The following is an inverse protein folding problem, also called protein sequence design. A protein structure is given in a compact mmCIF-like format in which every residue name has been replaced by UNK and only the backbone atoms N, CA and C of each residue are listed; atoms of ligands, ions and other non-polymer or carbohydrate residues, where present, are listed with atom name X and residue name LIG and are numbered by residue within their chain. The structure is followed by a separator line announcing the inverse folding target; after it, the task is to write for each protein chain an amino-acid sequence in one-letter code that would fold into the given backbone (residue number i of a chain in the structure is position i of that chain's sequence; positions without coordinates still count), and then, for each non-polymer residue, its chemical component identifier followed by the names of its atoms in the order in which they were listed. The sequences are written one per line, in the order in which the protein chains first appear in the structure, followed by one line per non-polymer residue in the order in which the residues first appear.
data_IF_790763693597
#
_entry.id   IF_790763693597
#
_cell.length_a   1.000
_cell.length_b   1.000
_cell.length_c   1.000
_cell.angle_alpha   90.00
_cell.angle_beta   90.00
_cell.angle_gamma   90.00
#
_symmetry.space_group_name_H-M   'P 1'
#
loop_
_entity.id
_entity.type
_entity.pdbx_description
1 polymer ?
#
# COMPACT_ATOMS: atom_id res chain seq x y z
N UNK A 1 -55.41 17.50 53.69
CA UNK A 1 -53.87 17.36 54.16
C UNK A 1 -53.35 15.84 54.42
N UNK A 2 -52.65 15.54 53.82
CA UNK A 2 -51.71 13.94 53.04
C UNK A 2 -52.80 12.97 53.94
N UNK A 3 -53.40 12.13 53.19
CA UNK A 3 -53.90 10.66 53.22
C UNK A 3 -52.17 9.72 52.39
N UNK A 4 -51.83 8.42 53.16
CA UNK A 4 -51.23 8.27 51.85
C UNK A 4 -51.85 6.63 51.94
N UNK A 5 -52.09 6.42 50.75
CA UNK A 5 -52.56 4.86 49.87
C UNK A 5 -51.57 4.37 49.02
N UNK A 6 -52.09 3.15 49.35
CA UNK A 6 -51.83 2.32 47.59
C UNK A 6 -49.98 1.72 47.71
N UNK A 7 -51.05 0.70 47.91
CA UNK A 7 -51.11 -0.80 47.82
C UNK A 7 -50.15 -1.59 46.24
N UNK A 8 -49.67 -2.57 46.29
CA UNK A 8 -49.79 -3.45 44.89
C UNK A 8 -48.54 -4.07 44.78
N UNK A 9 -48.02 -5.48 44.93
CA UNK A 9 -48.03 -6.30 44.17
C UNK A 9 -46.86 -6.66 43.64
N UNK A 10 -46.73 -8.10 43.50
CA UNK A 10 -46.01 -8.61 42.91
C UNK A 10 -44.69 -8.46 41.64
N UNK A 11 -43.93 -9.45 42.02
CA UNK A 11 -42.73 -10.52 41.25
C UNK A 11 -41.17 -10.85 42.04
N UNK A 12 -40.98 -11.99 41.62
CA UNK A 12 -39.97 -12.89 41.32
C UNK A 12 -38.56 -12.29 41.92
N UNK A 13 -37.79 -12.72 42.65
CA UNK A 13 -36.11 -12.71 42.87
C UNK A 13 -35.51 -13.83 42.71
N UNK A 14 -35.30 -14.74 41.73
CA UNK A 14 -34.21 -14.79 41.06
C UNK A 14 -33.26 -15.05 42.09
N UNK A 15 -32.70 -16.03 42.36
CA UNK A 15 -31.12 -17.04 42.67
C UNK A 15 -31.28 -18.12 42.01
N UNK A 16 -30.33 -18.88 41.21
CA UNK A 16 -28.90 -18.60 40.70
C UNK A 16 -28.39 -19.97 40.12
N UNK A 17 -28.43 -19.99 38.55
CA UNK A 17 -27.68 -20.76 38.06
C UNK A 17 -26.15 -20.76 37.68
N UNK A 18 -25.05 -21.52 38.11
CA UNK A 18 -23.56 -21.34 37.79
C UNK A 18 -23.41 -22.32 36.47
N UNK A 19 -22.63 -21.78 35.94
CA UNK A 19 -21.47 -22.46 35.36
C UNK A 19 -21.84 -22.37 33.24
N UNK A 20 -21.11 -21.26 33.16
CA UNK A 20 -19.94 -21.78 31.87
C UNK A 20 -20.07 -23.35 30.95
N UNK A 21 -20.28 -22.23 29.84
CA UNK A 21 -19.13 -22.71 28.94
C UNK A 21 -19.41 -22.10 27.18
N UNK A 22 -18.75 -21.41 26.84
CA UNK A 22 -18.31 -20.72 25.68
C UNK A 22 -18.46 -21.51 24.67
N UNK A 23 -19.57 -21.13 23.72
CA UNK A 23 -19.29 -21.98 22.33
C UNK A 23 -18.59 -20.81 21.21
N UNK A 24 -17.34 -21.34 21.44
CA UNK A 24 -16.52 -20.82 20.72
C UNK A 24 -15.49 -22.20 19.48
N UNK A 25 -16.19 -22.30 19.18
CA UNK A 25 -15.95 -23.00 17.71
C UNK A 25 -15.92 -22.67 16.17
N UNK A 26 -15.52 -21.51 15.83
CA UNK A 26 -14.97 -21.50 14.37
C UNK A 26 -15.90 -21.43 13.34
N UNK A 27 -16.76 -20.03 13.04
CA UNK A 27 -17.50 -19.91 12.03
C UNK A 27 -16.02 -19.27 11.17
N UNK A 28 -15.83 -19.81 9.78
CA UNK A 28 -15.02 -20.52 8.93
C UNK A 28 -15.06 -18.25 8.50
N UNK A 29 -13.73 -17.54 9.13
CA UNK A 29 -13.32 -16.46 8.38
C UNK A 29 -13.83 -16.92 6.98
N UNK A 30 -14.76 -16.54 6.17
CA UNK A 30 -15.11 -15.78 4.93
C UNK A 30 -13.64 -14.73 4.91
N UNK A 31 -12.24 -15.01 4.39
CA UNK A 31 -11.20 -14.38 4.10
C UNK A 31 -12.04 -13.83 2.75
N UNK A 32 -13.39 -12.30 3.32
CA UNK A 32 -13.30 -11.63 2.02
C UNK A 32 -12.05 -10.88 1.59
N UNK A 33 -11.95 -11.26 0.34
CA UNK A 33 -11.37 -10.99 -0.65
C UNK A 33 -11.60 -9.25 -0.47
N UNK A 34 -10.75 -8.67 0.46
CA UNK A 34 -10.72 -7.31 0.15
C UNK A 34 -10.74 -6.67 -1.42
N UNK A 35 -11.93 -6.12 -2.06
CA UNK A 35 -11.61 -5.44 -3.28
C UNK A 35 -10.59 -4.73 -3.68
N UNK A 36 -9.83 -5.38 -4.74
CA UNK A 36 -8.62 -5.37 -5.17
C UNK A 36 -9.30 -3.63 -5.68
N UNK A 37 -10.24 -3.95 -5.72
CA UNK A 37 -10.70 -2.16 -6.80
C UNK A 37 -10.96 -0.86 -6.42
N UNK A 38 -11.11 -0.85 -4.72
CA UNK A 38 -10.44 0.16 -4.43
C UNK A 38 -9.28 0.74 -3.65
N UNK A 39 -8.08 -0.02 -3.97
CA UNK A 39 -6.75 -0.07 -3.60
C UNK A 39 -6.35 0.97 -4.99
N UNK A 40 -6.64 0.54 -6.10
CA UNK A 40 -5.98 0.97 -7.68
C UNK A 40 -6.47 2.27 -7.48
N UNK A 41 -7.03 3.23 -7.61
CA UNK A 41 -7.36 4.43 -7.63
C UNK A 41 -6.83 5.37 -6.78
N UNK A 42 -6.06 4.80 -5.76
CA UNK A 42 -5.05 5.78 -4.64
C UNK A 42 -3.66 5.66 -5.03
N UNK A 43 -3.13 4.73 -6.01
CA UNK A 43 -1.74 4.43 -6.55
C UNK A 43 -2.17 4.73 -8.03
N UNK A 44 -1.08 5.67 -8.17
CA UNK A 44 -0.65 6.55 -9.33
C UNK A 44 0.09 5.54 -10.21
N UNK A 45 0.71 4.53 -9.75
CA UNK A 45 1.56 3.98 -10.41
C UNK A 45 0.65 2.29 -10.80
N UNK A 46 0.77 2.05 -12.13
CA UNK A 46 0.31 0.70 -11.95
C UNK A 46 0.72 -0.50 -12.00
N UNK A 47 2.35 -0.38 -12.65
CA UNK A 47 3.32 -1.47 -12.85
C UNK A 47 4.58 -1.33 -12.68
N UNK A 48 6.04 -1.80 -12.46
CA UNK A 48 6.63 -1.16 -12.81
C UNK A 48 8.06 -2.38 -13.52
N UNK A 49 8.91 -2.18 -13.97
CA UNK A 49 9.97 -3.09 -14.52
C UNK A 49 11.75 -2.29 -14.54
N UNK A 50 12.57 -3.29 -14.51
CA UNK A 50 12.40 -4.12 -13.81
C UNK A 50 11.47 -4.65 -12.19
N UNK A 51 11.11 -5.23 -11.41
CA UNK A 51 10.50 -4.97 -10.38
C UNK A 51 11.95 -5.81 -8.81
N UNK A 52 13.01 -6.20 -9.55
CA UNK A 52 13.99 -6.42 -8.57
C UNK A 52 15.18 -5.95 -8.61
N UNK A 53 16.49 -5.52 -8.02
CA UNK A 53 17.87 -5.04 -8.21
C UNK A 53 18.45 -5.69 -7.19
N UNK A 54 19.44 -6.10 -6.92
CA UNK A 54 20.85 -6.65 -6.33
C UNK A 54 21.58 -5.22 -5.45
N UNK A 55 21.68 -5.31 -4.42
CA UNK A 55 22.75 -5.03 -3.87
C UNK A 55 24.29 -3.93 -4.42
N UNK A 56 24.59 -2.71 -5.06
CA UNK A 56 25.43 -2.08 -5.60
C UNK A 56 25.13 -2.18 -7.51
N UNK A 57 23.68 -2.51 -7.21
CA UNK A 57 23.43 -2.49 -9.08
C UNK A 57 23.25 -0.97 -9.16
N UNK A 58 24.28 -0.63 -10.53
CA UNK A 58 24.63 0.71 -11.08
C UNK A 58 23.75 1.39 -12.18
N UNK A 59 23.65 2.70 -12.26
CA UNK A 59 22.78 2.62 -13.32
C UNK A 59 21.57 1.86 -13.99
N UNK A 60 20.75 1.31 -12.82
CA UNK A 60 19.50 0.40 -13.57
C UNK A 60 18.69 0.91 -14.21
N UNK A 61 18.11 0.82 -15.26
CA UNK A 61 16.81 1.39 -15.92
C UNK A 61 15.43 0.93 -15.42
N UNK A 62 15.12 1.77 -14.31
CA UNK A 62 13.48 1.56 -14.08
C UNK A 62 12.36 2.65 -15.01
N UNK A 63 11.28 1.27 -15.50
CA UNK A 63 10.38 1.72 -15.93
C UNK A 63 9.15 1.82 -15.48
N UNK A 64 8.13 2.87 -15.10
CA UNK A 64 7.02 3.06 -14.38
C UNK A 64 6.00 3.52 -15.39
N UNK A 65 5.42 2.46 -15.05
CA UNK A 65 3.30 2.65 -15.94
C UNK A 65 2.81 3.17 -15.08
N UNK A 66 2.20 4.08 -15.49
CA UNK A 66 0.94 5.20 -14.57
C UNK A 66 -0.16 5.15 -14.74
N UNK A 67 -0.96 4.66 -13.77
CA UNK A 67 -2.30 4.58 -13.89
C UNK A 67 -3.29 5.53 -14.63
N UNK A 68 -3.74 5.39 -15.75
CA UNK A 68 -4.41 7.02 -16.17
C UNK A 68 -5.94 6.95 -15.60
N UNK A 69 -6.29 6.12 -14.58
CA UNK A 69 -7.37 6.83 -14.04
C UNK A 69 -7.12 6.72 -12.52
N UNK A 70 -5.93 7.18 -12.11
CA UNK A 70 -5.22 7.29 -10.79
C UNK A 70 -6.34 8.84 -10.31
N UNK A 71 -6.24 8.58 -8.95
CA UNK A 71 -6.59 10.17 -8.64
C UNK A 71 -6.22 10.70 -7.65
N UNK A 72 -5.08 11.90 -7.71
CA UNK A 72 -5.50 12.53 -9.03
C UNK A 72 -5.29 12.42 -10.50
N UNK A 73 -5.65 12.63 -11.42
CA UNK A 73 -5.56 12.15 -12.44
C UNK A 73 -3.93 12.62 -12.74
N UNK A 74 -2.80 11.44 -14.21
CA UNK A 74 -1.89 11.80 -14.30
C UNK A 74 -1.84 13.18 -14.99
N UNK A 75 -0.66 13.98 -14.63
CA UNK A 75 -0.43 15.33 -15.59
C UNK A 75 -0.58 14.79 -16.77
N UNK A 76 -0.23 16.13 -17.58
CA UNK A 76 -0.88 15.56 -19.41
C UNK A 76 0.85 14.92 -19.81
N UNK A 77 1.19 14.15 -20.85
CA UNK A 77 1.67 13.51 -21.23
C UNK A 77 3.30 14.44 -21.08
N UNK A 78 3.30 15.57 -21.89
CA UNK A 78 4.58 16.22 -21.86
C UNK A 78 5.05 17.03 -20.68
N UNK A 79 4.64 16.60 -19.61
CA UNK A 79 5.38 17.08 -18.30
C UNK A 79 5.89 16.10 -17.67
N UNK A 80 7.23 16.77 -17.54
CA UNK A 80 8.49 15.75 -17.11
C UNK A 80 8.24 15.28 -15.82
N UNK A 81 8.79 14.45 -14.95
CA UNK A 81 8.83 14.25 -13.56
C UNK A 81 9.20 15.32 -13.08
N UNK A 82 9.24 15.53 -11.55
CA UNK A 82 10.70 15.87 -11.11
C UNK A 82 11.59 15.13 -10.13
N UNK A 83 10.86 13.57 -9.85
CA UNK A 83 11.56 12.74 -9.28
C UNK A 83 10.81 11.53 -9.41
N UNK A 84 11.51 10.39 -9.14
CA UNK A 84 10.98 9.49 -9.00
C UNK A 84 12.15 8.86 -8.13
N UNK A 85 11.38 7.87 -7.55
CA UNK A 85 11.93 6.76 -6.05
C UNK A 85 11.86 5.81 -5.93
N UNK A 86 13.17 4.94 -5.52
CA UNK A 86 12.74 3.34 -5.09
C UNK A 86 13.27 3.61 -3.14
N UNK A 87 12.17 3.13 -2.58
CA UNK A 87 12.05 3.78 -0.97
C UNK A 87 12.93 5.05 -1.00
N UNK A 88 13.93 5.18 -0.60
CA UNK A 88 14.77 6.66 -0.26
C UNK A 88 16.12 6.79 -1.08
N UNK A 89 15.69 5.89 -2.19
CA UNK A 89 17.11 5.70 -3.19
C UNK A 89 16.17 6.66 -4.34
N UNK A 90 16.70 7.75 -5.00
CA UNK A 90 17.09 8.99 -5.90
C UNK A 90 16.95 8.16 -7.62
N UNK A 91 16.12 8.19 -8.20
CA UNK A 91 16.61 7.94 -9.71
C UNK A 91 16.70 9.08 -10.18
N UNK A 92 17.63 8.94 -11.02
CA UNK A 92 18.43 10.06 -11.97
C UNK A 92 17.82 9.71 -13.66
N UNK A 93 18.11 10.76 -14.47
CA UNK A 93 17.80 10.49 -15.63
C UNK A 93 16.55 10.83 -16.06
N UNK A 94 15.59 11.40 -15.23
CA UNK A 94 14.28 11.03 -15.93
C UNK A 94 14.02 11.27 -17.27
N UNK A 95 12.56 10.66 -17.74
CA UNK A 95 12.14 10.82 -19.09
C UNK A 95 10.65 10.45 -18.77
N UNK A 96 9.91 11.23 -19.67
CA UNK A 96 8.41 10.48 -19.85
C UNK A 96 8.18 10.71 -21.20
N UNK A 97 7.28 9.48 -21.53
CA UNK A 97 5.82 9.35 -22.57
C UNK A 97 5.33 8.60 -22.34
N UNK A 98 4.01 9.65 -22.50
CA UNK A 98 2.63 9.04 -22.36
C UNK A 98 2.46 8.48 -20.98
N UNK A 99 2.33 7.55 -20.98
CA UNK A 99 1.73 7.02 -19.21
C UNK A 99 3.22 6.42 -18.55
N UNK A 100 4.32 6.33 -19.75
CA UNK A 100 5.45 5.50 -19.02
C UNK A 100 6.29 6.74 -18.82
N UNK A 101 7.51 6.59 -17.41
CA UNK A 101 8.23 7.30 -17.08
C UNK A 101 9.27 6.30 -16.74
N UNK A 102 10.71 6.50 -17.08
CA UNK A 102 12.22 6.02 -16.98
C UNK A 102 12.94 6.76 -16.27
N UNK A 103 13.30 6.07 -15.19
CA UNK A 103 14.92 6.67 -14.20
C UNK A 103 15.48 5.73 -14.14
N UNK A 104 17.15 6.08 -14.16
CA UNK A 104 18.02 5.52 -13.70
C UNK A 104 18.44 5.37 -12.30
N UNK A 105 18.71 4.09 -11.59
CA UNK A 105 18.51 4.33 -10.24
C UNK A 105 20.40 3.41 -9.65
N UNK A 106 20.70 3.99 -8.83
CA UNK A 106 22.17 3.67 -7.95
C UNK A 106 21.56 2.48 -6.66
N UNK A 107 21.80 1.63 -6.83
CA UNK A 107 21.30 0.70 -5.67
C UNK A 107 22.48 0.64 -4.49
N UNK A 108 22.58 1.69 -3.39
CA UNK A 108 23.56 1.59 -2.30
C UNK A 108 23.84 0.04 -2.17
N UNK A 109 25.49 -0.32 -1.50
CA UNK A 109 25.57 -1.67 -1.31
C UNK A 109 25.74 -1.71 0.71
N UNK A 110 24.73 -1.36 0.82
CA UNK A 110 24.60 -1.39 2.33
C UNK A 110 22.83 -0.87 2.53
N UNK A 111 22.27 -1.03 1.49
CA UNK A 111 20.39 -0.38 1.16
C UNK A 111 20.42 -1.50 2.00
N UNK A 112 19.27 -1.59 2.99
CA UNK A 112 18.58 -2.31 3.31
C UNK A 112 17.42 -3.52 2.61
N UNK A 113 17.76 -4.64 2.77
CA UNK A 113 17.08 -5.88 1.50
C UNK A 113 15.95 -5.93 1.45
N UNK A 114 14.90 -6.25 1.33
CA UNK A 114 13.31 -6.44 0.95
C UNK A 114 12.56 -5.27 0.11
N UNK A 115 10.90 -5.18 -0.02
CA UNK A 115 10.15 -4.50 -0.52
C UNK A 115 10.25 -3.23 -0.54
N UNK A 116 9.89 -2.11 -1.23
CA UNK A 116 10.59 -0.68 -1.08
C UNK A 116 9.06 0.05 -1.98
N UNK A 117 8.65 1.04 -1.18
CA UNK A 117 7.62 1.78 -2.10
C UNK A 117 8.31 2.55 -2.98
N UNK A 118 7.07 2.77 -4.03
CA UNK A 118 7.97 3.30 -5.45
C UNK A 118 6.98 5.08 -5.42
N UNK A 119 7.54 6.54 -6.20
CA UNK A 119 7.12 7.24 -6.00
C UNK A 119 7.38 8.25 -6.77
N UNK A 120 6.95 8.36 -7.83
CA UNK A 120 6.91 9.49 -8.94
C UNK A 120 6.60 10.66 -8.58
N UNK A 121 7.13 11.75 -8.73
CA UNK A 121 6.36 13.31 -8.46
C UNK A 121 6.39 14.14 -9.70
N UNK A 122 5.43 14.41 -9.35
CA UNK A 122 5.19 15.51 -10.85
C UNK A 122 4.59 17.09 -10.66
N UNK A 123 5.21 18.31 -11.11
CA UNK A 123 5.04 19.47 -10.96
C UNK A 123 3.74 19.51 -11.31
N UNK A 124 2.29 20.08 -10.43
CA UNK A 124 1.12 20.95 -10.90
C UNK A 124 1.18 22.00 -9.90
N UNK A 125 -0.12 23.21 -11.49
CA UNK A 125 -0.15 24.56 -10.73
C UNK A 125 -0.42 24.60 -9.00
N UNK A 126 -0.91 23.37 -8.32
CA UNK A 126 -1.99 23.85 -6.68
C UNK A 126 -0.70 23.20 -5.87
N UNK A 127 0.79 22.70 -6.68
CA UNK A 127 1.77 22.31 -5.82
C UNK A 127 2.28 20.18 -6.21
N UNK A 128 3.15 20.30 -6.37
CA UNK A 128 3.23 18.18 -6.83
C UNK A 128 2.51 17.86 -6.27
N UNK A 129 2.34 16.83 -7.47
CA UNK A 129 1.23 15.40 -7.17
C UNK A 129 2.26 14.24 -7.44
N UNK A 130 2.46 13.86 -5.95
CA UNK A 130 3.12 12.01 -6.25
C UNK A 130 2.44 11.10 -6.40
N UNK A 131 2.70 10.19 -7.21
CA UNK A 131 2.08 9.16 -7.68
C UNK A 131 2.78 7.62 -6.86
N UNK A 132 2.31 6.85 -6.06
CA UNK A 132 2.86 6.08 -5.58
C UNK A 132 2.37 4.72 -6.21
N UNK A 133 3.15 3.44 -5.95
CA UNK A 133 3.15 1.59 -5.50
C UNK A 133 3.14 1.37 -4.62
N UNK A 134 2.77 0.85 -3.55
CA UNK A 134 3.52 0.38 -2.48
C UNK A 134 3.74 -1.14 -2.66
N UNK A 135 5.23 -1.74 -2.08
CA UNK A 135 5.55 -2.79 -2.07
C UNK A 135 6.07 -2.73 -3.64
N UNK A 136 6.03 -2.20 -4.24
CA UNK A 136 6.62 -2.39 -5.68
C UNK A 136 7.87 -3.00 -6.40
N UNK A 137 8.50 -3.01 -5.48
CA UNK A 137 10.76 -3.14 -5.77
C UNK A 137 10.70 -3.69 -5.30
N UNK A 138 11.86 -4.68 -5.44
CA UNK A 138 12.33 -5.72 -3.90
C UNK A 138 14.17 -5.70 -4.20
N UNK A 139 14.59 -5.13 -3.60
CA UNK A 139 16.08 -4.93 -2.90
C UNK A 139 16.28 -6.33 -2.47
N UNK A 140 17.18 -7.25 -3.32
CA UNK A 140 18.12 -8.72 -3.07
C UNK A 140 19.02 -8.34 -2.54
N UNK A 141 19.61 -9.54 -1.52
CA UNK A 141 21.17 -9.44 -1.19
C UNK A 141 21.75 -9.83 -2.36
N UNK A 142 23.14 -10.14 -2.30
CA UNK A 142 24.27 -10.40 -3.18
C UNK A 142 24.05 -12.57 -3.31
N UNK A 143 23.03 -12.36 -2.48
CA UNK A 143 23.13 -13.96 -2.93
C UNK A 143 22.04 -14.52 -3.64
N UNK A 144 22.03 -14.70 -4.76
CA UNK A 144 21.39 -15.51 -5.42
C UNK A 144 20.42 -16.59 -5.15
N UNK A 145 19.05 -16.22 -5.42
CA UNK A 145 18.26 -17.58 -4.88
C UNK A 145 18.95 -18.93 -5.72
N UNK A 146 19.72 -19.50 -5.05
CA UNK A 146 20.38 -20.88 -5.34
C UNK A 146 18.66 -22.09 -5.86
N UNK A 147 18.83 -22.01 -7.13
CA UNK A 147 17.95 -22.55 -7.45
C UNK A 147 18.54 -23.97 -7.71
N UNK A 148 18.44 -25.35 -6.92
CA UNK A 148 19.29 -26.28 -7.12
C UNK A 148 17.76 -26.80 -8.17
N UNK A 149 18.14 -27.09 -9.35
CA UNK A 149 17.86 -28.15 -10.64
C UNK A 149 18.06 -29.66 -9.67
#
# INVERSE_FOLDING_TARGET
MNAKTVLGHLLARRSRSHARQHRHRQRGRRLWAEPLEDRCLLTGILSVFPTFAALGATDLPVTFTLDADATPPPPPSQVTPLSAAIGTIQGDSLARSDLVVTASFDIPVDEPVGTKDLAVTFPSPNGPITMTLDAGFTVVGNGLPVVSV
#
